data_IF_069369546392
#
_entry.id   IF_069369546392
#
_cell.length_a   1.000
_cell.length_b   1.000
_cell.length_c   1.000
_cell.angle_alpha   90.00
_cell.angle_beta   90.00
_cell.angle_gamma   90.00
#
_symmetry.space_group_name_H-M   'P 1'
#
loop_
_entity.id
_entity.type
_entity.pdbx_description
1 polymer ?
#
# COMPACT_ATOMS: atom_id res chain seq x y z
N UNK A 1 13.52 -16.85 -19.74
CA UNK A 1 12.34 -16.20 -19.41
C UNK A 1 11.73 -15.64 -18.26
N UNK A 2 11.04 -14.23 -18.86
CA UNK A 2 11.18 -13.07 -17.40
C UNK A 2 10.43 -13.52 -16.38
N UNK A 3 10.73 -13.11 -15.11
CA UNK A 3 10.45 -13.27 -13.98
C UNK A 3 9.11 -12.81 -14.11
N UNK A 4 7.61 -13.64 -13.38
CA UNK A 4 6.36 -13.01 -13.00
C UNK A 4 6.61 -11.98 -11.95
N UNK A 5 6.57 -10.80 -12.55
CA UNK A 5 6.23 -9.71 -11.80
C UNK A 5 5.08 -9.60 -10.55
N UNK A 6 5.52 -8.84 -9.07
CA UNK A 6 4.19 -8.84 -8.18
C UNK A 6 3.65 -7.84 -8.80
N UNK A 7 2.18 -7.67 -9.23
CA UNK A 7 1.46 -7.13 -8.83
C UNK A 7 1.39 -6.32 -7.87
N UNK A 8 1.25 -4.53 -8.32
CA UNK A 8 0.94 -3.72 -7.27
C UNK A 8 -0.79 -3.52 -6.93
N UNK A 9 -1.14 -3.38 -5.80
CA UNK A 9 -1.85 -3.75 -4.57
C UNK A 9 -3.53 -2.84 -5.29
N UNK A 10 -4.36 -3.32 -5.93
CA UNK A 10 -5.68 -2.72 -6.51
C UNK A 10 -6.36 -2.71 -4.77
N UNK A 11 -6.32 -1.32 -4.35
CA UNK A 11 -7.22 -1.18 -2.91
C UNK A 11 -8.50 -1.03 -3.31
N UNK A 12 -9.56 -1.51 -2.25
CA UNK A 12 -10.88 -1.25 -2.45
C UNK A 12 -11.54 -1.32 -0.67
N UNK A 13 -12.29 -0.87 -0.40
CA UNK A 13 -13.12 -0.52 0.97
C UNK A 13 -12.21 -1.68 2.03
N UNK A 14 -13.00 -2.80 1.92
CA UNK A 14 -12.44 -4.00 2.49
C UNK A 14 -11.28 -4.46 2.98
N UNK A 15 -10.58 -4.48 2.03
CA UNK A 15 -8.77 -4.93 1.62
C UNK A 15 -7.89 -3.52 2.56
N UNK A 16 -8.72 -2.06 2.32
CA UNK A 16 -8.04 -0.95 3.35
C UNK A 16 -8.31 -1.34 4.88
N UNK A 17 -9.69 -1.96 5.34
CA UNK A 17 -10.06 -1.61 6.41
C UNK A 17 -9.14 -3.47 7.28
N UNK A 18 -9.21 -4.13 6.44
CA UNK A 18 -8.44 -5.25 6.44
C UNK A 18 -7.18 -4.98 7.15
N UNK A 19 -6.40 -4.48 6.29
CA UNK A 19 -4.61 -4.31 5.85
C UNK A 19 -4.59 -3.29 7.20
N UNK A 20 -5.36 -2.29 7.33
CA UNK A 20 -5.08 -1.34 8.63
C UNK A 20 -5.00 -2.31 9.87
N UNK A 21 -6.30 -2.92 9.78
CA UNK A 21 -6.12 -3.78 11.15
C UNK A 21 -5.21 -4.23 11.83
N UNK A 22 -4.69 -5.13 10.66
CA UNK A 22 -3.25 -6.35 10.90
C UNK A 22 -1.82 -5.47 10.90
N UNK A 23 -2.14 -4.88 9.95
CA UNK A 23 -0.65 -4.44 10.18
C UNK A 23 0.11 -2.86 10.52
N UNK A 24 -0.90 -2.71 11.55
CA UNK A 24 -0.15 -1.58 12.93
C UNK A 24 0.51 -0.33 12.25
N UNK A 25 -0.27 0.57 11.52
CA UNK A 25 0.20 1.34 10.23
C UNK A 25 0.51 3.11 11.31
N UNK A 26 2.05 3.41 11.27
CA UNK A 26 2.18 4.68 11.70
C UNK A 26 0.93 5.67 11.25
N UNK A 27 0.95 7.07 11.53
CA UNK A 27 0.38 7.94 10.83
C UNK A 27 0.72 8.44 9.48
N UNK A 28 1.73 8.40 8.88
CA UNK A 28 2.12 8.96 8.18
C UNK A 28 1.79 7.55 7.26
N UNK A 29 2.04 6.29 7.21
CA UNK A 29 2.06 5.30 6.37
C UNK A 29 0.41 5.15 6.46
N UNK A 30 -0.53 5.45 7.36
CA UNK A 30 -1.66 5.61 7.01
C UNK A 30 -2.38 6.67 5.91
N UNK A 31 -1.84 7.78 5.92
CA UNK A 31 -2.02 9.09 4.83
C UNK A 31 -1.33 8.95 3.77
N UNK A 32 -0.05 7.76 3.37
CA UNK A 32 0.04 7.55 2.03
C UNK A 32 -0.82 6.55 1.86
N UNK A 33 -1.27 4.96 2.53
CA UNK A 33 -2.04 4.30 1.98
C UNK A 33 -3.46 4.88 1.50
N UNK A 34 -3.98 5.54 1.97
CA UNK A 34 -5.28 6.55 2.27
C UNK A 34 -5.43 6.99 0.81
N UNK A 35 -4.05 7.37 0.45
CA UNK A 35 -4.36 8.49 -0.79
C UNK A 35 -3.77 7.57 -1.89
N UNK A 36 -3.03 6.57 -1.58
CA UNK A 36 -2.78 5.46 -2.57
C UNK A 36 -4.14 4.92 -2.85
N UNK A 37 -4.91 4.88 -1.99
CA UNK A 37 -6.32 3.63 -2.42
C UNK A 37 -6.79 4.65 -3.11
N UNK A 38 -7.21 6.01 -2.72
CA UNK A 38 -7.76 6.92 -3.42
C UNK A 38 -7.43 7.56 -4.53
N UNK A 39 -6.57 7.95 -4.96
CA UNK A 39 -5.85 8.49 -5.94
C UNK A 39 -4.30 7.85 -5.80
N UNK A 40 -4.02 7.55 -6.81
CA UNK A 40 -2.89 6.66 -7.21
C UNK A 40 -1.44 7.38 -7.80
N UNK A 41 -2.29 8.73 -7.88
CA UNK A 41 -0.63 9.76 -8.53
C UNK A 41 -0.21 9.91 -7.25
N UNK A 42 1.55 9.39 -7.06
CA UNK A 42 2.58 9.83 -6.31
C UNK A 42 2.43 11.86 -6.23
N UNK A 43 2.28 12.64 -7.11
CA UNK A 43 2.23 13.88 -7.31
C UNK A 43 0.98 14.32 -6.29
N UNK A 44 -0.17 14.13 -6.01
CA UNK A 44 -0.93 14.14 -5.44
C UNK A 44 -0.55 14.15 -4.12
N UNK A 45 -0.11 13.36 -3.04
CA UNK A 45 0.35 13.07 -2.13
C UNK A 45 1.40 13.73 -1.75
N UNK A 46 2.47 13.86 -2.30
CA UNK A 46 3.45 15.29 -2.47
C UNK A 46 2.98 16.26 -2.06
N UNK A 47 1.78 17.20 -3.07
CA UNK A 47 0.82 18.45 -3.15
C UNK A 47 0.34 18.05 -1.68
N UNK A 48 -0.39 17.05 -1.67
CA UNK A 48 -1.35 17.29 -0.53
C UNK A 48 -0.62 17.31 1.06
N UNK A 49 0.32 16.44 1.69
CA UNK A 49 1.04 16.36 2.37
C UNK A 49 2.09 16.64 2.76
N UNK A 50 2.91 17.89 1.82
CA UNK A 50 3.90 18.04 1.48
C UNK A 50 5.55 17.22 2.31
N UNK A 51 5.28 15.73 1.55
CA UNK A 51 6.49 14.57 1.73
C UNK A 51 6.71 14.88 0.11
N UNK A 52 7.97 14.86 0.43
CA UNK A 52 9.22 14.77 -0.37
C UNK A 52 8.50 13.13 -1.40
N UNK A 53 8.92 13.58 -3.11
CA UNK A 53 8.36 12.50 -3.48
C UNK A 53 9.27 10.95 -3.31
N UNK A 54 10.23 10.53 -2.77
CA UNK A 54 11.32 9.92 -2.31
C UNK A 54 10.62 9.45 -1.50
N UNK A 55 10.25 10.22 -0.25
CA UNK A 55 9.75 9.10 1.35
C UNK A 55 8.46 8.82 0.83
N UNK A 56 7.69 9.40 -0.36
CA UNK A 56 6.07 8.74 -0.58
C UNK A 56 6.70 7.25 -1.03
N UNK A 57 7.46 6.66 -1.51
CA UNK A 57 7.84 5.82 -2.64
C UNK A 57 8.74 4.96 -1.35
N UNK A 58 9.39 5.35 -0.25
CA UNK A 58 9.70 4.65 0.78
C UNK A 58 8.75 4.05 1.09
N UNK A 59 7.71 5.02 1.60
CA UNK A 59 6.19 4.52 2.10
C UNK A 59 5.66 3.40 1.35
N UNK A 60 5.15 3.79 0.67
CA UNK A 60 4.82 3.09 -0.20
C UNK A 60 5.66 1.33 -0.69
N UNK A 61 6.73 1.16 -0.34
CA UNK A 61 7.67 0.15 -0.52
C UNK A 61 7.32 -0.72 0.48
N UNK A 62 7.24 0.05 1.61
CA UNK A 62 7.33 -0.38 3.77
C UNK A 62 5.58 -1.09 3.42
N UNK A 63 4.91 -0.27 2.79
CA UNK A 63 3.79 -0.73 2.82
C UNK A 63 3.40 -2.08 2.07
N UNK A 64 3.87 -2.25 0.55
CA UNK A 64 3.75 -3.42 0.09
C UNK A 64 4.37 -4.60 1.03
N UNK A 65 5.34 -4.44 1.57
CA UNK A 65 6.56 -5.34 2.20
C UNK A 65 5.18 -5.75 3.26
N UNK A 66 4.79 -4.86 3.92
CA UNK A 66 4.10 -5.26 5.37
C UNK A 66 2.46 -6.18 4.41
N UNK A 67 1.84 -5.48 3.11
CA UNK A 67 1.38 -6.44 3.02
C UNK A 67 1.52 -7.22 2.13
N UNK A 68 2.79 -8.01 1.84
CA UNK A 68 2.98 -9.19 1.61
C UNK A 68 3.43 -10.25 3.00
N UNK A 69 3.20 -9.50 4.35
CA UNK A 69 3.81 -10.36 5.54
C UNK A 69 2.34 -10.86 5.88
N UNK A 70 1.26 -9.98 5.70
CA UNK A 70 -0.32 -10.11 6.46
C UNK A 70 -0.65 -10.97 5.69
N UNK A 71 -0.80 -10.84 4.10
CA UNK A 71 -1.39 -11.63 3.16
C UNK A 71 -1.94 -12.94 3.32
N UNK A 72 -0.72 -13.74 3.36
CA UNK A 72 -1.27 -14.92 4.36
C UNK A 72 -2.09 -15.33 5.33
N UNK A 73 -2.37 -14.57 6.23
CA UNK A 73 -3.30 -14.60 7.71
C UNK A 73 -4.46 -14.35 7.03
N UNK A 74 -4.72 -13.72 6.17
CA UNK A 74 -6.48 -13.63 6.00
C UNK A 74 -6.78 -13.76 4.32
N UNK A 75 -7.99 -14.10 3.96
CA UNK A 75 -8.12 -14.39 2.84
C UNK A 75 -8.97 -13.37 2.08
N UNK A 76 -8.92 -12.28 2.93
CA UNK A 76 -9.25 -10.78 2.16
C UNK A 76 -8.34 -9.80 1.50
N UNK A 77 -6.98 -10.61 1.24
CA UNK A 77 -6.05 -9.20 0.79
C UNK A 77 -5.66 -10.84 -0.08
N UNK A 78 -6.23 -10.25 -1.69
CA UNK A 78 -5.66 -11.17 -2.71
C UNK A 78 -4.06 -11.07 -2.61
N UNK A 79 -3.10 -12.23 -2.98
CA UNK A 79 -1.67 -12.32 -3.12
C UNK A 79 -1.39 -10.96 -4.53
N UNK A 80 0.03 -10.58 -4.64
CA UNK A 80 0.48 -9.70 -5.43
C UNK A 80 0.96 -10.79 -6.54
N UNK A 81 0.84 -12.07 -5.93
CA UNK A 81 1.60 -12.31 -7.48
C UNK A 81 1.24 -13.47 -8.11
N UNK A 82 1.05 -13.58 -9.63
CA UNK A 82 0.36 -14.24 -10.26
C UNK A 82 0.49 -15.35 -10.35
#
# INVERSE_FOLDING_TARGET
>A
MPRARKRDIEWNAIMLREFEYLACLSDEERIVLHDWAFDRYLANTHMNHSMSETKIKEIRSRLRRKYDAVQPFTPLLPPRIQ
#
